data_IF_722522254446
#
_entry.id   IF_722522254446
#
_cell.length_a   1.000
_cell.length_b   1.000
_cell.length_c   1.000
_cell.angle_alpha   90.00
_cell.angle_beta   90.00
_cell.angle_gamma   90.00
#
_symmetry.space_group_name_H-M   'P 1'
#
loop_
_entity.id
_entity.type
_entity.pdbx_description
1 polymer ?
#
# COMPACT_ATOMS: atom_id res chain seq x y z
N UNK A 1 -18.65 38.70 -37.40
CA UNK A 1 -17.82 38.04 -38.06
C UNK A 1 -16.69 38.85 -37.31
N UNK A 2 -16.00 37.68 -36.30
CA UNK A 2 -15.98 36.50 -35.55
C UNK A 2 -14.80 36.40 -34.63
N UNK A 3 -15.67 36.51 -33.39
CA UNK A 3 -14.93 35.70 -32.06
C UNK A 3 -14.79 34.56 -31.77
N UNK A 4 -14.02 34.17 -32.53
CA UNK A 4 -14.39 32.42 -31.97
C UNK A 4 -13.43 32.39 -30.71
N UNK A 5 -14.22 32.14 -29.27
CA UNK A 5 -14.35 31.73 -27.88
C UNK A 5 -13.09 30.16 -28.08
N UNK A 6 -12.15 30.28 -27.64
CA UNK A 6 -10.86 29.20 -27.59
C UNK A 6 -11.96 28.62 -26.22
N UNK A 7 -12.52 27.43 -26.19
CA UNK A 7 -13.23 26.69 -25.42
C UNK A 7 -11.89 26.25 -24.47
N UNK A 8 -11.48 26.49 -23.86
CA UNK A 8 -10.37 25.66 -22.83
C UNK A 8 -11.11 24.40 -21.89
N UNK A 9 -11.25 23.39 -22.74
CA UNK A 9 -11.66 21.89 -22.06
C UNK A 9 -10.72 22.07 -21.14
N UNK A 10 -10.90 22.59 -19.67
CA UNK A 10 -10.83 21.83 -18.40
C UNK A 10 -11.18 20.69 -18.18
N UNK A 11 -9.85 19.65 -18.49
CA UNK A 11 -10.22 18.20 -18.09
C UNK A 11 -9.90 18.09 -17.03
N UNK A 12 -11.46 18.20 -16.09
CA UNK A 12 -11.57 17.67 -14.66
C UNK A 12 -10.44 16.26 -13.92
N UNK A 13 -9.60 16.88 -12.83
CA UNK A 13 -8.74 15.44 -12.71
C UNK A 13 -9.56 14.52 -11.88
N UNK A 14 -9.09 13.06 -12.49
CA UNK A 14 -10.28 12.43 -11.79
C UNK A 14 -10.09 12.25 -10.43
N UNK A 15 -10.62 11.82 -9.42
CA UNK A 15 -9.77 11.96 -8.14
C UNK A 15 -10.50 10.67 -7.21
N UNK A 16 -9.62 10.07 -6.48
CA UNK A 16 -9.64 8.80 -6.09
C UNK A 16 -11.16 8.44 -4.93
N UNK A 17 -11.28 9.82 -4.38
CA UNK A 17 -12.86 9.62 -3.57
C UNK A 17 -13.58 10.77 -4.23
N UNK A 18 -15.01 10.56 -4.08
CA UNK A 18 -16.11 11.59 -4.43
C UNK A 18 -16.75 11.92 -3.61
N UNK A 19 -17.87 12.46 -3.28
CA UNK A 19 -18.71 12.58 -2.47
C UNK A 19 -20.21 13.48 -3.21
N UNK A 20 -21.42 12.28 -3.19
CA UNK A 20 -22.59 12.82 -3.74
C UNK A 20 -23.57 13.59 -2.94
N UNK A 21 -23.60 14.72 -2.93
CA UNK A 21 -24.11 15.36 -1.64
C UNK A 21 -25.91 15.61 -1.93
N UNK A 22 -26.65 14.77 -3.15
CA UNK A 22 -27.83 14.77 -3.26
C UNK A 22 -28.08 13.62 -2.40
N UNK A 23 -27.12 12.80 -2.30
CA UNK A 23 -27.11 11.16 -1.27
C UNK A 23 -26.84 11.71 0.37
N UNK A 24 -26.60 13.03 0.76
CA UNK A 24 -25.59 13.28 2.01
C UNK A 24 -27.16 13.12 2.64
N UNK A 25 -26.90 12.75 3.81
CA UNK A 25 -28.32 13.08 4.87
C UNK A 25 -27.75 13.48 5.81
N UNK A 26 -26.51 14.38 6.06
CA UNK A 26 -25.86 15.26 6.75
C UNK A 26 -25.85 14.92 8.29
N UNK A 27 -25.56 13.34 8.55
CA UNK A 27 -25.82 12.77 9.84
C UNK A 27 -24.28 12.81 10.73
N UNK A 28 -23.15 13.32 9.89
CA UNK A 28 -21.49 13.57 10.42
C UNK A 28 -20.57 12.56 10.97
N UNK A 29 -21.56 11.64 10.60
CA UNK A 29 -20.49 9.96 11.04
C UNK A 29 -18.91 10.27 10.04
N UNK A 30 -19.30 10.79 8.63
CA UNK A 30 -18.23 10.41 8.12
C UNK A 30 -16.94 11.88 8.56
N UNK A 31 -17.10 12.66 9.11
CA UNK A 31 -16.79 14.18 9.43
C UNK A 31 -15.82 13.67 10.73
N UNK A 32 -16.77 12.66 11.68
CA UNK A 32 -16.45 12.19 13.17
C UNK A 32 -15.12 11.16 12.84
N UNK A 33 -15.40 10.21 12.15
CA UNK A 33 -14.31 9.32 11.93
C UNK A 33 -13.33 9.69 10.66
N UNK A 34 -12.94 10.76 9.96
CA UNK A 34 -11.91 10.85 9.09
C UNK A 34 -10.98 10.95 10.54
N UNK A 35 -9.84 10.96 10.31
CA UNK A 35 -8.38 11.21 11.40
C UNK A 35 -7.56 12.69 10.71
N UNK A 36 -8.08 12.82 9.34
CA UNK A 36 -7.21 13.44 8.56
C UNK A 36 -8.10 15.02 8.34
N UNK A 37 -9.59 14.95 9.05
CA UNK A 37 -9.81 16.39 8.95
C UNK A 37 -10.49 16.80 7.28
N UNK A 38 -10.28 16.14 6.18
CA UNK A 38 -10.90 16.04 4.95
C UNK A 38 -12.09 16.38 5.33
N UNK A 39 -13.14 15.79 6.16
CA UNK A 39 -14.82 15.88 5.81
C UNK A 39 -14.68 17.31 6.84
N UNK A 40 -15.46 17.82 6.33
CA UNK A 40 -15.93 19.02 7.24
C UNK A 40 -17.53 19.30 7.37
N UNK A 41 -18.26 19.54 8.42
CA UNK A 41 -20.05 20.17 8.01
C UNK A 41 -19.79 21.54 7.63
N UNK A 42 -20.58 21.63 6.78
CA UNK A 42 -20.83 23.39 6.25
C UNK A 42 -21.71 23.67 7.21
N UNK A 43 -21.66 25.04 7.60
CA UNK A 43 -22.13 25.55 9.03
C UNK A 43 -23.53 25.89 8.22
N UNK A 44 -24.20 26.44 6.66
CA UNK A 44 -25.02 27.33 6.51
C UNK A 44 -26.04 25.77 5.80
N UNK A 45 -25.48 25.10 5.19
CA UNK A 45 -26.18 23.71 4.60
C UNK A 45 -26.53 22.73 5.38
N UNK A 46 -25.08 22.34 6.46
CA UNK A 46 -25.03 21.42 7.35
C UNK A 46 -24.69 20.16 6.89
N UNK A 47 -24.71 20.36 5.30
CA UNK A 47 -24.15 19.27 4.35
C UNK A 47 -22.45 18.92 4.97
N UNK A 48 -21.96 17.59 4.33
CA UNK A 48 -20.64 17.37 4.43
C UNK A 48 -19.91 17.80 3.34
N UNK A 49 -18.81 18.51 3.16
CA UNK A 49 -17.81 18.80 2.18
C UNK A 49 -16.64 18.26 2.63
N UNK A 50 -16.46 17.85 1.27
CA UNK A 50 -14.60 17.07 0.95
C UNK A 50 -13.79 18.10 0.46
N UNK A 51 -12.88 18.21 1.61
CA UNK A 51 -11.40 18.40 1.01
C UNK A 51 -10.10 17.94 0.91
N UNK A 52 -10.44 17.45 -0.72
CA UNK A 52 -9.73 16.57 -1.05
C UNK A 52 -8.38 16.55 -0.66
N UNK A 53 -7.74 17.61 -0.91
CA UNK A 53 -6.13 17.52 -0.65
C UNK A 53 -5.69 17.08 1.15
N UNK A 54 -6.56 17.04 1.49
CA UNK A 54 -6.22 16.32 3.10
C UNK A 54 -6.83 15.04 3.02
N UNK A 55 -7.36 14.40 1.95
CA UNK A 55 -8.08 12.96 1.61
C UNK A 55 -6.84 12.20 1.75
N UNK A 56 -6.44 11.36 2.61
CA UNK A 56 -5.65 9.77 2.95
C UNK A 56 -6.19 8.99 1.98
N UNK A 57 -7.22 9.10 1.34
CA UNK A 57 -8.29 7.62 0.50
C UNK A 57 -8.05 6.52 1.33
N UNK A 58 -8.55 6.60 2.72
CA UNK A 58 -8.61 5.66 3.58
C UNK A 58 -9.67 4.90 3.69
N UNK A 59 -10.49 4.99 3.16
CA UNK A 59 -12.08 4.54 2.79
C UNK A 59 -12.77 4.28 3.44
N UNK A 60 -12.91 5.08 5.23
CA UNK A 60 -13.28 5.19 6.60
C UNK A 60 -14.55 5.69 5.73
N UNK A 61 -15.36 7.10 5.44
CA UNK A 61 -16.53 7.54 5.00
C UNK A 61 -17.08 6.77 4.03
N UNK A 62 -16.36 6.14 2.94
CA UNK A 62 -17.03 5.22 1.70
C UNK A 62 -17.41 3.97 2.63
N UNK A 63 -16.85 3.38 3.27
CA UNK A 63 -17.47 1.98 4.38
C UNK A 63 -18.28 2.45 5.48
N UNK A 64 -18.72 3.43 6.01
CA UNK A 64 -19.74 3.93 6.70
C UNK A 64 -20.89 4.75 6.81
N UNK A 65 -20.74 5.29 5.55
CA UNK A 65 -22.26 6.12 4.95
C UNK A 65 -23.02 5.01 4.63
N UNK A 66 -24.20 5.86 5.79
CA UNK A 66 -25.45 5.05 5.66
C UNK A 66 -26.52 5.38 4.44
N UNK A 67 -26.12 6.42 3.85
CA UNK A 67 -26.87 6.84 2.45
C UNK A 67 -25.80 6.54 1.27
N UNK A 68 -24.80 6.01 1.50
CA UNK A 68 -23.97 6.13 0.38
C UNK A 68 -23.27 6.52 -0.62
N UNK A 69 -23.05 8.18 -0.35
CA UNK A 69 -22.88 9.18 -0.72
C UNK A 69 -21.28 9.27 -1.07
N UNK A 70 -20.35 8.28 -1.17
CA UNK A 70 -18.94 8.22 -1.34
C UNK A 70 -18.94 7.90 -2.33
N UNK A 71 -18.05 7.37 -3.39
CA UNK A 71 -17.89 6.42 -4.83
C UNK A 71 -16.43 6.96 -4.17
N UNK A 72 -15.70 5.57 -4.30
CA UNK A 72 -14.03 5.38 -4.54
C UNK A 72 -13.77 4.32 -5.11
N UNK A 73 -12.61 5.09 -5.96
CA UNK A 73 -11.79 3.74 -7.07
C UNK A 73 -11.29 3.14 -6.91
N UNK A 74 -10.69 3.02 -5.56
CA UNK A 74 -9.55 1.95 -4.83
C UNK A 74 -10.77 0.99 -4.03
N UNK A 75 -11.02 -0.38 -4.47
CA UNK A 75 -11.80 -1.35 -3.79
C UNK A 75 -12.75 -1.09 -3.60
N UNK A 76 -13.99 -0.48 -4.28
CA UNK A 76 -15.38 -0.20 -4.25
C UNK A 76 -15.85 -1.38 -4.02
N UNK A 77 -17.30 -1.77 -3.96
CA UNK A 77 -18.20 -2.57 -3.36
C UNK A 77 -18.09 -3.67 -4.62
N UNK A 78 -17.98 -3.00 -5.71
CA UNK A 78 -18.27 -4.16 -7.03
C UNK A 78 -17.32 -5.08 -7.77
N UNK A 79 -15.92 -4.36 -7.38
CA UNK A 79 -14.52 -4.90 -7.57
C UNK A 79 -14.58 -5.58 -6.21
N UNK A 80 -14.77 -5.33 -5.02
CA UNK A 80 -14.76 -6.43 -3.99
C UNK A 80 -15.29 -7.49 -4.26
N UNK A 81 -16.80 -7.61 -4.82
CA UNK A 81 -17.60 -8.41 -5.44
C UNK A 81 -16.85 -9.22 -6.00
N UNK A 82 -16.99 -8.90 -7.21
CA UNK A 82 -15.64 -9.49 -8.30
C UNK A 82 -14.82 -10.44 -8.28
N UNK A 83 -13.92 -9.46 -7.33
CA UNK A 83 -12.95 -10.32 -7.00
C UNK A 83 -12.98 -11.60 -6.09
N UNK A 84 -14.48 -11.39 -5.17
CA UNK A 84 -14.56 -12.83 -4.25
C UNK A 84 -15.18 -13.74 -5.39
N UNK A 85 -16.47 -13.50 -6.07
CA UNK A 85 -16.09 -14.24 -7.30
C UNK A 85 -15.90 -15.18 -7.91
N UNK A 86 -14.71 -14.61 -8.50
CA UNK A 86 -13.35 -14.85 -9.27
C UNK A 86 -12.90 -16.03 -8.19
N UNK A 87 -12.21 -15.05 -6.93
CA UNK A 87 -11.00 -15.70 -6.15
C UNK A 87 -12.11 -17.07 -5.48
N UNK A 88 -13.33 -17.28 -4.97
CA UNK A 88 -14.20 -18.56 -4.50
C UNK A 88 -13.54 -19.90 -5.86
N UNK A 89 -13.93 -19.24 -6.88
CA UNK A 89 -13.63 -20.40 -7.79
C UNK A 89 -11.53 -20.93 -8.36
N UNK A 90 -11.09 -19.79 -8.04
CA UNK A 90 -9.98 -19.69 -7.87
C UNK A 90 -9.20 -20.48 -6.75
N UNK A 91 -9.40 -20.33 -5.42
CA UNK A 91 -8.68 -21.23 -4.60
C UNK A 91 -9.96 -22.05 -3.54
N UNK A 92 -10.98 -22.40 -4.23
CA UNK A 92 -11.90 -23.50 -3.92
C UNK A 92 -11.90 -23.95 -2.31
N UNK A 93 -12.44 -22.83 -1.68
CA UNK A 93 -11.93 -22.06 -0.34
C UNK A 93 -13.28 -21.83 0.25
N UNK A 94 -14.47 -22.39 1.79
CA UNK A 94 -14.94 -21.29 2.02
C UNK A 94 -14.83 -20.55 2.99
N UNK A 95 -13.08 -20.35 3.12
CA UNK A 95 -12.68 -19.40 4.21
C UNK A 95 -12.09 -18.47 3.43
N UNK A 96 -12.20 -17.08 4.03
CA UNK A 96 -11.72 -15.34 3.51
C UNK A 96 -10.64 -14.90 4.77
N UNK A 97 -9.58 -14.49 4.11
CA UNK A 97 -8.82 -13.72 4.85
C UNK A 97 -9.13 -12.49 4.48
N UNK A 98 -9.13 -11.68 5.37
CA UNK A 98 -8.78 -10.12 4.68
C UNK A 98 -7.89 -9.55 5.28
N UNK A 99 -7.08 -8.91 5.07
CA UNK A 99 -5.32 -8.18 5.59
C UNK A 99 -5.09 -6.88 5.57
N UNK A 100 -4.97 -6.14 6.24
CA UNK A 100 -4.35 -5.10 6.33
C UNK A 100 -3.07 -4.90 5.38
N UNK A 101 -2.57 -4.31 4.29
CA UNK A 101 -1.16 -4.38 3.87
C UNK A 101 -0.22 -3.50 5.06
N UNK A 102 -0.85 -2.75 6.20
CA UNK A 102 0.37 -2.16 7.22
C UNK A 102 0.49 -4.12 7.35
N UNK A 103 -0.21 -4.84 7.72
CA UNK A 103 -0.11 -5.60 9.04
C UNK A 103 0.35 -7.28 8.51
N UNK A 104 0.11 -7.25 7.06
CA UNK A 104 -0.27 -8.60 6.24
C UNK A 104 1.95 -9.15 6.36
N UNK A 105 1.55 -10.19 7.03
CA UNK A 105 2.74 -11.32 7.06
C UNK A 105 2.89 -12.00 5.80
N UNK A 106 3.98 -13.04 6.06
CA UNK A 106 3.55 -14.10 4.87
C UNK A 106 2.20 -15.10 4.95
N UNK A 107 2.26 -16.05 3.90
CA UNK A 107 0.86 -16.64 4.00
C UNK A 107 1.32 -17.59 4.58
N UNK A 108 2.22 -18.19 5.22
CA UNK A 108 2.56 -19.47 6.48
C UNK A 108 2.71 -18.70 7.34
N UNK A 109 2.77 -17.55 7.87
CA UNK A 109 2.45 -16.69 9.15
C UNK A 109 0.70 -16.26 9.70
N UNK A 110 0.01 -16.23 8.01
CA UNK A 110 -1.01 -16.16 8.33
C UNK A 110 -1.97 -17.70 8.93
N UNK A 111 -1.56 -18.69 7.84
CA UNK A 111 -2.11 -20.05 8.41
C UNK A 111 -1.94 -20.31 10.29
N UNK A 112 -0.63 -20.27 10.70
CA UNK A 112 -0.72 -20.20 12.02
C UNK A 112 -1.52 -19.05 12.65
N UNK A 113 -1.40 -18.01 12.68
CA UNK A 113 -2.34 -17.01 13.09
C UNK A 113 -3.59 -17.38 13.17
N UNK A 114 -4.26 -17.97 11.95
CA UNK A 114 -5.70 -18.25 12.02
C UNK A 114 -6.27 -19.64 11.99
N UNK A 115 -4.73 -20.77 12.20
CA UNK A 115 -5.63 -22.00 12.24
C UNK A 115 -5.88 -22.11 11.09
N UNK A 116 -5.98 -22.09 10.10
CA UNK A 116 -5.52 -22.40 8.31
C UNK A 116 -5.01 -22.55 7.41
N UNK A 117 -5.55 -23.19 6.42
CA UNK A 117 -4.46 -24.62 5.97
C UNK A 117 -4.78 -23.68 4.27
N UNK A 118 -6.04 -23.62 3.80
CA UNK A 118 -6.63 -23.05 2.62
C UNK A 118 -7.34 -22.10 2.45
N UNK A 119 -7.44 -21.04 2.02
CA UNK A 119 -8.08 -19.76 2.16
C UNK A 119 -8.13 -19.08 0.82
N UNK A 120 -9.10 -17.72 0.86
CA UNK A 120 -8.79 -16.53 -0.25
C UNK A 120 -8.43 -16.05 0.63
N UNK A 121 -7.50 -15.19 -0.08
CA UNK A 121 -6.42 -14.18 0.56
C UNK A 121 -7.04 -13.09 -0.21
N UNK A 122 -7.12 -11.89 0.50
CA UNK A 122 -7.67 -10.26 -0.07
C UNK A 122 -6.90 -9.32 0.57
N UNK A 123 -5.78 -8.76 -0.03
CA UNK A 123 -4.94 -7.70 0.52
C UNK A 123 -5.64 -6.65 0.39
N UNK A 124 -5.84 -5.72 1.42
CA UNK A 124 -6.21 -4.18 0.62
C UNK A 124 -5.46 -2.94 1.89
N UNK A 125 -5.64 -2.06 0.81
CA UNK A 125 -4.97 -0.69 2.20
C UNK A 125 -5.38 -0.90 3.52
N UNK A 126 -6.40 -0.58 3.71
CA UNK A 126 -7.12 -0.84 4.77
C UNK A 126 -8.45 -1.59 5.50
N UNK A 127 -8.02 -2.26 6.38
CA UNK A 127 -9.45 -3.18 6.77
C UNK A 127 -10.51 -2.29 7.05
N UNK A 128 -10.41 -1.26 7.15
CA UNK A 128 -11.84 -0.39 7.91
C UNK A 128 -12.42 0.22 6.30
N UNK A 129 -11.58 0.00 5.30
CA UNK A 129 -12.39 0.11 4.16
C UNK A 129 -13.42 -0.47 3.46
N UNK A 130 -13.65 -2.15 4.35
CA UNK A 130 -14.38 -2.74 3.72
C UNK A 130 -15.65 -2.22 4.06
N UNK A 131 -16.32 -2.17 3.44
CA UNK A 131 -18.26 -1.93 3.52
C UNK A 131 -18.83 -3.34 4.35
N UNK A 132 -20.10 -3.07 5.41
CA UNK A 132 -20.46 -4.43 5.52
C UNK A 132 -20.72 -5.41 5.22
N UNK A 133 -21.63 -4.85 3.53
CA UNK A 133 -22.15 -5.67 2.31
C UNK A 133 -21.48 -6.36 1.80
N UNK A 134 -20.15 -6.28 2.04
CA UNK A 134 -18.99 -6.96 1.33
C UNK A 134 -18.60 -8.87 2.24
N UNK A 135 -18.92 -8.30 3.47
CA UNK A 135 -18.93 -9.75 4.54
C UNK A 135 -20.47 -10.15 4.06
N UNK A 136 -21.43 -9.56 4.26
CA UNK A 136 -22.43 -10.36 4.03
C UNK A 136 -22.58 -10.82 2.69
N UNK A 137 -22.19 -10.50 1.53
CA UNK A 137 -22.30 -10.88 0.24
C UNK A 137 -21.07 -12.25 0.48
N UNK A 138 -20.05 -11.89 0.98
CA UNK A 138 -19.24 -13.13 1.18
C UNK A 138 -19.61 -14.08 1.95
N UNK A 139 -20.83 -14.44 3.04
CA UNK A 139 -21.67 -15.29 3.26
C UNK A 139 -22.49 -15.88 2.86
N UNK A 140 -23.00 -14.84 1.86
CA UNK A 140 -24.15 -15.58 1.04
C UNK A 140 -24.08 -16.58 0.01
N UNK A 141 -22.31 -16.04 -0.54
CA UNK A 141 -21.26 -16.91 -1.37
C UNK A 141 -21.38 -18.36 -1.07
N UNK A 142 -21.47 -18.58 0.33
CA UNK A 142 -21.19 -20.13 1.30
C UNK A 142 -19.71 -19.91 1.40
N UNK A 143 -19.29 -18.56 1.89
CA UNK A 143 -18.26 -18.35 2.76
C UNK A 143 -18.52 -18.56 4.06
N UNK A 144 -17.81 -19.77 4.86
CA UNK A 144 -18.41 -19.95 6.37
C UNK A 144 -17.26 -19.35 7.69
N UNK A 145 -16.41 -18.57 7.40
CA UNK A 145 -15.44 -18.11 7.88
C UNK A 145 -14.73 -17.22 7.58
N UNK A 146 -14.58 -15.91 7.91
CA UNK A 146 -14.33 -14.51 7.89
C UNK A 146 -13.19 -14.11 8.57
N UNK A 147 -11.45 -14.46 8.53
CA UNK A 147 -10.98 -13.56 9.23
C UNK A 147 -10.18 -12.43 8.70
N UNK A 148 -9.96 -11.37 9.60
CA UNK A 148 -9.35 -10.63 9.23
C UNK A 148 -8.31 -9.82 10.35
N UNK A 149 -7.25 -9.82 9.31
CA UNK A 149 -6.28 -9.32 10.17
C UNK A 149 -6.16 -7.93 10.21
N UNK A 150 -6.24 -7.08 10.99
CA UNK A 150 -5.60 -5.70 11.21
C UNK A 150 -4.58 -5.17 12.04
N UNK A 151 -4.42 -4.04 11.44
CA UNK A 151 -2.74 -3.81 12.26
C UNK A 151 -3.23 -3.16 13.65
N UNK A 152 -2.39 -3.06 14.74
CA UNK A 152 -2.46 -2.80 15.76
C UNK A 152 -3.20 -1.71 15.80
N UNK A 153 -3.59 -0.93 17.36
CA UNK A 153 -4.00 0.46 16.69
C UNK A 153 -3.02 1.38 17.56
N UNK A 154 -2.17 1.36 17.87
CA UNK A 154 -0.70 2.10 17.93
C UNK A 154 0.22 1.92 16.48
N UNK A 155 -0.35 1.21 15.62
CA UNK A 155 0.43 1.08 14.48
C UNK A 155 -0.28 1.14 13.37
N UNK A 156 -1.24 1.53 13.40
CA UNK A 156 -2.57 1.82 12.64
C UNK A 156 -2.06 2.96 11.40
N UNK A 157 -1.66 2.83 9.69
CA UNK A 157 -1.22 3.85 8.94
C UNK A 157 -2.35 4.66 8.61
N UNK A 158 -3.68 4.29 9.00
CA UNK A 158 -4.72 5.04 8.71
C UNK A 158 -5.27 5.84 9.99
N UNK A 159 -4.79 5.84 11.10
CA UNK A 159 -4.93 6.04 12.68
C UNK A 159 -5.91 5.81 13.28
N UNK A 160 -7.43 5.82 12.49
CA UNK A 160 -8.36 5.35 13.18
C UNK A 160 -9.08 3.78 12.51
N UNK A 161 -7.98 3.71 11.79
CA UNK A 161 -8.99 2.10 10.87
C UNK A 161 -8.43 0.89 10.97
N UNK A 162 -7.58 0.68 12.29
CA UNK A 162 -8.13 -0.61 12.95
C UNK A 162 -9.34 -0.16 14.05
N UNK A 163 -9.22 0.79 14.85
CA UNK A 163 -10.47 0.71 15.97
C UNK A 163 -11.64 0.89 15.41
N UNK A 164 -11.70 1.92 14.02
CA UNK A 164 -13.30 1.67 13.58
C UNK A 164 -13.76 -0.06 12.71
N UNK A 165 -12.31 -0.73 12.48
CA UNK A 165 -13.01 -2.14 12.23
C UNK A 165 -13.40 -3.07 13.47
N UNK A 166 -12.31 -2.97 14.41
CA UNK A 166 -13.38 -3.89 15.43
C UNK A 166 -14.21 -3.47 15.91
N UNK A 167 -14.62 -2.29 15.87
CA UNK A 167 -16.29 -2.04 16.41
C UNK A 167 -17.23 -2.13 15.26
N UNK A 168 -17.05 -2.13 14.03
CA UNK A 168 -17.78 -2.63 12.82
C UNK A 168 -18.07 -4.12 12.92
N UNK A 169 -17.06 -4.82 13.45
CA UNK A 169 -16.66 -6.23 13.62
C UNK A 169 -17.59 -7.22 14.61
N UNK A 170 -17.21 -6.24 15.67
CA UNK A 170 -18.43 -6.33 17.29
C UNK A 170 -19.84 -5.72 16.91
N UNK A 171 -20.33 -5.28 16.47
CA UNK A 171 -21.85 -5.16 15.82
C UNK A 171 -21.92 -6.19 14.77
N UNK A 172 -21.40 -6.33 13.49
CA UNK A 172 -22.18 -7.44 12.46
C UNK A 172 -21.67 -8.99 13.40
N UNK A 173 -21.06 -9.34 14.03
CA UNK A 173 -21.32 -10.55 14.50
C UNK A 173 -22.29 -10.77 15.76
N UNK A 174 -22.85 -9.42 16.15
CA UNK A 174 -24.13 -9.70 16.97
C UNK A 174 -25.15 -9.59 16.23
N UNK A 175 -25.54 -9.08 14.74
CA UNK A 175 -26.35 -9.46 13.97
C UNK A 175 -26.10 -10.62 13.55
N UNK A 176 -25.06 -11.04 13.22
CA UNK A 176 -25.06 -12.34 12.35
C UNK A 176 -25.39 -13.67 13.37
N UNK A 177 -25.04 -13.53 14.63
CA UNK A 177 -25.85 -14.30 15.63
C UNK A 177 -27.01 -14.50 15.49
N UNK A 178 -27.88 -13.20 15.46
CA UNK A 178 -29.25 -13.06 15.45
C UNK A 178 -29.87 -13.59 14.01
N UNK A 179 -29.21 -13.81 13.31
CA UNK A 179 -29.57 -13.96 11.81
C UNK A 179 -29.18 -15.59 11.69
N UNK A 180 -28.88 -16.62 12.71
CA UNK A 180 -28.07 -17.47 12.92
C UNK A 180 -27.33 -18.07 12.18
N UNK A 181 -26.36 -17.25 12.20
CA UNK A 181 -25.24 -17.35 11.64
C UNK A 181 -23.36 -17.58 12.44
N UNK A 182 -23.91 -17.29 13.75
CA UNK A 182 -23.20 -18.00 15.10
C UNK A 182 -22.68 -16.67 15.58
N UNK A 183 -22.11 -16.11 16.72
CA UNK A 183 -21.89 -15.38 16.93
C UNK A 183 -19.93 -14.72 16.75
N UNK A 184 -19.58 -15.74 15.94
CA UNK A 184 -18.00 -15.92 15.66
C UNK A 184 -17.82 -16.29 13.79
N UNK A 185 -18.72 -15.45 13.32
CA UNK A 185 -18.70 -15.90 11.94
C UNK A 185 -17.29 -14.82 11.20
N UNK A 186 -17.75 -13.50 11.81
CA UNK A 186 -16.08 -13.39 11.50
C UNK A 186 -15.26 -13.00 12.71
N UNK A 187 -13.74 -13.44 12.41
CA UNK A 187 -12.73 -13.55 13.53
C UNK A 187 -11.78 -12.50 13.05
N UNK A 188 -11.54 -11.62 14.40
CA UNK A 188 -10.60 -10.09 13.92
C UNK A 188 -9.26 -10.25 14.76
N UNK A 189 -8.29 -10.66 14.15
CA UNK A 189 -6.73 -10.73 14.72
C UNK A 189 -5.99 -9.34 14.30
N UNK A 190 -5.14 -9.31 15.22
CA UNK A 190 -3.93 -7.49 15.12
C UNK A 190 -2.62 -8.61 14.94
N UNK A 191 -2.06 -7.39 14.20
CA UNK A 191 -0.67 -8.10 13.87
C UNK A 191 0.27 -6.39 13.75
N UNK A 192 1.52 -6.58 13.53
CA UNK A 192 2.63 -5.26 13.25
C UNK A 192 3.62 -5.68 12.31
N UNK A 193 4.31 -5.34 11.57
CA UNK A 193 5.18 -5.63 10.72
C UNK A 193 6.38 -4.91 12.06
N UNK A 194 7.33 -5.68 12.13
CA UNK A 194 8.49 -5.58 12.95
C UNK A 194 9.87 -6.03 12.12
N UNK A 195 11.02 -5.63 12.80
CA UNK A 195 12.12 -5.43 12.17
C UNK A 195 12.82 -6.76 13.24
N UNK A 196 13.41 -7.48 12.45
CA UNK A 196 14.56 -8.87 12.54
C UNK A 196 15.39 -8.96 12.64
N UNK A 197 16.50 -9.13 13.52
CA UNK A 197 18.04 -9.16 13.56
C UNK A 197 18.77 -10.09 13.73
N UNK A 198 19.38 -10.45 12.98
CA UNK A 198 20.39 -11.72 13.01
C UNK A 198 21.63 -11.14 13.86
N UNK A 199 22.00 -11.44 15.18
CA UNK A 199 22.64 -11.03 15.99
C UNK A 199 24.15 -11.14 15.76
N UNK A 200 24.56 -12.63 14.77
CA UNK A 200 25.62 -13.04 14.52
C UNK A 200 26.47 -12.69 13.34
N UNK A 201 25.97 -11.65 12.51
CA UNK A 201 25.76 -10.13 11.31
C UNK A 201 25.70 -9.32 11.94
N UNK A 202 25.58 -8.69 13.05
CA UNK A 202 25.31 -7.61 13.60
C UNK A 202 26.82 -7.13 13.75
N UNK A 203 26.97 -6.30 12.83
CA UNK A 203 28.59 -5.25 13.05
C UNK A 203 28.94 -4.32 14.08
N UNK A 204 27.70 -3.73 14.32
CA UNK A 204 27.85 -2.53 15.75
C UNK A 204 28.15 -1.32 15.11
N UNK A 205 27.69 -1.16 13.54
CA UNK A 205 28.20 0.08 13.34
C UNK A 205 27.18 1.65 13.44
N UNK A 206 25.84 1.18 14.15
CA UNK A 206 24.97 1.92 14.71
C UNK A 206 24.32 2.85 13.66
N UNK A 207 24.78 2.37 12.57
CA UNK A 207 23.24 3.17 11.20
C UNK A 207 22.02 3.05 11.39
N UNK A 208 21.59 1.83 11.98
CA UNK A 208 20.11 1.51 12.31
C UNK A 208 19.55 2.24 13.59
N UNK A 209 20.49 3.01 14.28
CA UNK A 209 20.45 3.46 15.47
C UNK A 209 20.13 5.35 15.02
N UNK A 210 21.27 5.59 14.03
CA UNK A 210 21.29 7.28 13.46
C UNK A 210 20.30 7.23 12.12
N UNK A 211 19.45 6.48 11.54
CA UNK A 211 18.78 6.70 10.51
C UNK A 211 17.27 6.34 11.38
N UNK A 212 17.28 5.85 12.50
CA UNK A 212 15.48 5.36 13.07
C UNK A 212 14.63 6.71 13.21
N UNK A 213 13.81 7.06 12.38
CA UNK A 213 12.86 8.51 12.73
C UNK A 213 12.20 7.70 14.20
N UNK A 214 12.10 6.56 14.82
CA UNK A 214 11.32 6.66 15.66
C UNK A 214 11.79 6.12 17.36
N UNK A 215 13.28 6.61 16.89
CA UNK A 215 14.73 5.83 18.29
C UNK A 215 14.28 4.59 18.77
N UNK A 216 13.72 3.29 18.10
CA UNK A 216 13.07 2.37 18.22
C UNK A 216 14.83 1.53 18.42
N UNK A 217 16.18 1.62 17.69
CA UNK A 217 17.13 1.02 17.88
C UNK A 217 18.22 1.69 18.72
N UNK A 218 18.37 0.57 19.78
CA UNK A 218 20.01 1.39 21.05
C UNK A 218 20.66 0.45 20.65
N UNK A 219 22.00 1.06 20.48
CA UNK A 219 23.27 0.59 20.78
C UNK A 219 24.05 -0.54 22.11
N UNK A 220 23.18 -1.44 22.50
CA UNK A 220 23.76 -2.03 23.60
C UNK A 220 25.60 -2.08 24.12
N UNK A 221 25.88 -1.72 25.08
CA UNK A 221 27.41 -2.01 25.44
C UNK A 221 27.11 -3.62 26.12
N UNK A 222 28.57 -4.22 25.85
CA UNK A 222 28.98 -4.58 24.91
C UNK A 222 28.34 -5.05 23.51
N UNK A 223 28.21 -4.07 22.37
CA UNK A 223 28.37 -4.69 21.13
C UNK A 223 27.48 -5.09 19.56
N UNK A 224 26.23 -5.30 20.30
CA UNK A 224 24.77 -5.41 19.47
C UNK A 224 23.72 -4.18 19.97
N UNK A 225 22.87 -4.11 18.36
CA UNK A 225 22.14 -3.11 18.83
C UNK A 225 20.94 -4.12 19.00
N UNK A 226 19.93 -3.59 19.53
CA UNK A 226 18.60 -3.92 20.24
C UNK A 226 17.82 -3.05 19.62
N UNK A 227 16.34 -3.94 19.68
CA UNK A 227 15.09 -3.08 19.09
C UNK A 227 14.00 -2.43 19.94
N UNK A 228 13.57 -1.89 20.33
CA UNK A 228 12.16 -1.57 21.13
C UNK A 228 11.26 -1.69 20.16
N UNK A 229 10.16 -2.71 19.86
CA UNK A 229 9.40 -3.06 19.09
C UNK A 229 8.56 -2.64 18.87
N UNK A 230 7.91 -1.76 20.44
CA UNK A 230 6.79 -1.10 20.73
C UNK A 230 7.24 0.32 19.56
N UNK A 231 7.61 1.02 19.44
CA UNK A 231 8.78 2.09 18.65
C UNK A 231 8.61 1.56 17.34
N UNK A 232 8.76 0.65 17.17
CA UNK A 232 9.24 0.06 15.72
C UNK A 232 7.84 0.04 14.89
N UNK A 233 7.65 0.88 13.68
CA UNK A 233 6.86 1.22 13.18
C UNK A 233 7.11 0.51 12.13
N UNK A 234 8.21 -0.29 11.43
CA UNK A 234 7.88 -1.40 10.49
C UNK A 234 8.26 -0.72 8.94
N UNK A 235 8.98 1.10 9.00
CA UNK A 235 9.46 1.26 7.83
C UNK A 235 10.48 0.78 6.92
N UNK A 236 11.42 -0.24 7.14
CA UNK A 236 12.26 -0.78 6.40
C UNK A 236 13.55 0.06 5.80
N UNK A 237 13.91 1.30 6.57
CA UNK A 237 14.92 2.12 6.04
C UNK A 237 16.16 1.29 7.45
N UNK A 238 15.74 0.75 8.06
CA UNK A 238 17.37 0.05 8.80
C UNK A 238 17.75 -1.09 7.82
N UNK A 239 16.81 -1.76 7.84
CA UNK A 239 16.97 -2.80 6.66
C UNK A 239 17.77 -2.55 5.75
N UNK A 240 17.41 -1.50 4.65
CA UNK A 240 18.38 -0.34 3.31
C UNK A 240 19.69 -0.06 3.88
N UNK A 241 19.90 0.47 5.43
CA UNK A 241 20.58 0.93 5.02
C UNK A 241 22.04 0.19 5.93
N UNK A 242 21.80 -1.13 6.53
CA UNK A 242 22.26 -2.36 7.23
C UNK A 242 23.57 -2.81 6.31
N UNK A 243 24.54 -2.47 6.61
CA UNK A 243 26.15 -2.59 5.35
C UNK A 243 26.30 -4.03 5.92
N UNK A 244 26.08 -5.02 7.05
CA UNK A 244 26.11 -6.42 7.25
C UNK A 244 25.08 -6.98 6.85
N UNK A 245 23.85 -6.72 6.42
CA UNK A 245 22.35 -7.31 6.37
C UNK A 245 22.40 -8.22 7.08
N UNK A 246 22.18 -7.30 8.10
CA UNK A 246 21.87 -8.42 9.92
C UNK A 246 20.68 -7.91 9.89
N UNK A 247 19.63 -7.13 9.26
CA UNK A 247 18.64 -6.75 9.39
C UNK A 247 17.70 -7.20 8.38
N UNK A 248 16.37 -7.49 9.09
CA UNK A 248 15.39 -7.93 7.95
C UNK A 248 13.89 -7.01 8.13
N UNK A 249 12.68 -7.38 7.31
CA UNK A 249 11.44 -6.88 7.75
C UNK A 249 10.48 -8.14 7.24
N UNK A 250 9.92 -8.75 7.67
CA UNK A 250 9.09 -9.67 7.62
C UNK A 250 8.14 -9.57 6.91
N UNK A 251 8.03 -10.47 5.99
CA UNK A 251 7.62 -10.44 4.41
C UNK A 251 8.21 -9.22 3.27
N UNK A 252 9.25 -8.67 3.72
CA UNK A 252 10.27 -8.26 2.87
C UNK A 252 11.63 -8.33 2.76
N UNK A 253 12.16 -9.60 3.45
CA UNK A 253 13.60 -10.32 3.17
C UNK A 253 14.32 -9.88 2.37
N UNK A 254 15.27 -9.90 2.22
CA UNK A 254 16.58 -9.27 1.03
C UNK A 254 15.93 -10.43 0.04
N UNK A 255 16.42 -11.87 0.44
CA UNK A 255 16.68 -12.63 -0.68
C UNK A 255 15.17 -12.90 -1.31
N UNK A 256 13.90 -12.60 -0.73
CA UNK A 256 12.80 -12.92 -1.50
C UNK A 256 12.64 -11.76 -2.58
N UNK A 257 12.92 -10.46 -2.34
CA UNK A 257 12.59 -9.24 -3.13
C UNK A 257 13.82 -10.13 -4.72
N UNK A 258 14.97 -9.99 -3.77
CA UNK A 258 15.77 -11.05 -4.85
C UNK A 258 15.29 -11.79 -6.04
N UNK A 259 14.67 -12.91 -5.56
CA UNK A 259 14.39 -13.77 -6.19
C UNK A 259 12.77 -13.32 -6.70
N UNK A 260 11.91 -12.30 -6.41
CA UNK A 260 10.86 -11.82 -6.96
C UNK A 260 11.38 -10.29 -8.45
N UNK A 261 12.70 -10.17 -8.08
CA UNK A 261 13.12 -9.82 -9.33
C UNK A 261 13.72 -10.57 -10.63
N UNK A 262 14.18 -11.37 -10.39
CA UNK A 262 14.77 -12.72 -10.74
C UNK A 262 13.24 -13.11 -11.85
N UNK A 263 12.52 -13.28 -11.08
CA UNK A 263 11.23 -13.96 -11.54
C UNK A 263 10.72 -13.29 -12.30
N UNK A 264 10.17 -11.47 -12.03
CA UNK A 264 9.99 -10.82 -12.65
C UNK A 264 10.85 -10.21 -14.20
N UNK A 265 11.69 -10.08 -13.66
CA UNK A 265 12.88 -10.21 -14.64
C UNK A 265 12.59 -11.10 -16.23
N UNK A 266 12.57 -12.09 -16.06
CA UNK A 266 12.29 -13.50 -16.81
C UNK A 266 11.40 -13.28 -17.73
N UNK A 267 9.97 -12.86 -16.95
CA UNK A 267 8.02 -12.88 -17.66
C UNK A 267 8.15 -11.51 -18.39
N UNK A 268 8.95 -10.32 -18.39
CA UNK A 268 8.94 -9.03 -18.77
C UNK A 268 9.32 -9.18 -20.57
N UNK A 269 8.58 -8.59 -20.83
CA UNK A 269 8.97 -8.46 -22.59
C UNK A 269 10.24 -7.21 -22.23
N UNK A 270 10.77 -6.27 -23.88
CA UNK A 270 11.77 -5.38 -23.54
C UNK A 270 11.26 -4.14 -24.50
N UNK A 271 11.35 -3.03 -23.90
CA UNK A 271 12.38 -2.70 -22.92
C UNK A 271 11.26 -3.07 -20.98
N UNK A 272 12.77 -3.63 -20.50
CA UNK A 272 11.99 -4.31 -19.10
C UNK A 272 12.35 -3.00 -18.12
N UNK A 273 11.14 -2.58 -17.71
CA UNK A 273 10.42 -1.69 -16.62
C UNK A 273 10.58 -2.10 -15.04
N UNK A 274 11.32 -1.64 -14.12
CA UNK A 274 10.83 -2.54 -12.93
C UNK A 274 10.14 -1.31 -11.91
N UNK A 275 9.03 -1.27 -11.24
CA UNK A 275 8.63 -0.26 -10.47
C UNK A 275 8.92 -0.61 -8.78
N UNK A 276 9.72 -0.26 -7.93
CA UNK A 276 9.36 -0.19 -6.56
C UNK A 276 8.51 0.98 -6.09
N UNK A 277 7.33 0.51 -5.64
CA UNK A 277 6.53 1.38 -5.25
C UNK A 277 6.29 1.17 -3.84
N UNK A 278 6.18 2.42 -3.20
CA UNK A 278 5.45 2.62 -1.71
C UNK A 278 3.84 1.94 -1.93
N UNK A 279 3.64 0.63 -0.93
CA UNK A 279 1.97 0.56 -0.89
C UNK A 279 1.49 1.58 -0.44
N UNK A 280 1.16 2.94 -0.18
CA UNK A 280 0.49 4.17 0.17
C UNK A 280 0.53 4.89 -0.71
N UNK A 281 1.35 5.24 -1.46
CA UNK A 281 1.99 6.23 -2.68
C UNK A 281 0.58 6.04 -3.85
N UNK A 282 0.59 4.88 -3.98
CA UNK A 282 -0.60 4.54 -4.96
C UNK A 282 -1.33 2.87 -4.58
N UNK A 283 -2.79 2.80 -4.76
CA UNK A 283 -3.22 1.29 -4.76
C UNK A 283 -3.34 0.64 -6.23
N UNK A 284 -3.11 -0.76 -5.98
CA UNK A 284 -3.17 -0.79 -6.95
C UNK A 284 -5.14 -1.69 -7.10
N UNK A 285 -5.23 -1.13 -8.17
CA UNK A 285 -7.25 -1.88 -8.55
C UNK A 285 -7.07 -3.55 -8.17
N UNK A 286 -8.37 -3.66 -7.78
CA UNK A 286 -9.07 -5.56 -7.56
C UNK A 286 -8.44 -6.31 -8.78
N UNK A 287 -9.39 -5.66 -9.89
CA UNK A 287 -9.98 -6.04 -11.25
C UNK A 287 -8.88 -5.94 -12.30
N UNK A 288 -8.32 -4.46 -12.16
CA UNK A 288 -7.32 -4.29 -13.22
C UNK A 288 -5.98 -5.29 -13.77
N UNK A 289 -6.42 -5.70 -14.98
CA UNK A 289 -5.07 -5.38 -15.87
C UNK A 289 -3.85 -5.78 -15.81
N UNK A 290 -3.76 -6.47 -16.72
CA UNK A 290 -2.35 -6.71 -16.79
C UNK A 290 -1.57 -5.33 -17.31
N UNK A 291 -0.76 -4.72 -16.41
CA UNK A 291 0.31 -4.30 -16.39
C UNK A 291 0.97 -4.55 -17.97
N UNK A 292 1.48 -3.67 -18.67
CA UNK A 292 1.98 -3.40 -19.92
C UNK A 292 3.00 -4.75 -19.85
N UNK A 293 3.15 -5.73 -20.99
CA UNK A 293 4.21 -6.93 -20.62
C UNK A 293 5.71 -6.63 -20.27
N UNK A 294 5.82 -5.68 -20.36
CA UNK A 294 7.13 -4.90 -20.31
C UNK A 294 7.28 -4.26 -19.33
N UNK A 295 6.30 -4.13 -17.74
CA UNK A 295 6.44 -3.37 -17.00
C UNK A 295 6.29 -4.01 -15.95
N UNK A 296 6.67 -4.45 -14.34
CA UNK A 296 6.00 -5.09 -13.04
C UNK A 296 6.34 -4.58 -12.15
N UNK A 297 5.65 -4.18 -10.98
CA UNK A 297 5.29 -3.66 -10.09
C UNK A 297 6.10 -4.77 -8.64
N UNK A 298 6.99 -4.02 -7.77
CA UNK A 298 6.99 -4.71 -6.42
C UNK A 298 6.34 -3.50 -5.63
N UNK A 299 5.29 -4.35 -5.12
CA UNK A 299 5.08 -3.41 -3.44
C UNK A 299 6.22 -3.65 -2.27
N UNK A 300 6.56 -2.15 -1.89
CA UNK A 300 7.52 -2.31 -0.79
C UNK A 300 6.25 -1.90 0.36
N UNK A 301 6.82 -2.22 1.83
CA UNK A 301 5.48 -1.85 3.14
C UNK A 301 6.22 0.10 3.00
N UNK A 302 7.09 0.75 2.60
CA UNK A 302 7.48 1.88 2.38
C UNK A 302 8.76 2.14 1.49
N UNK A 303 8.72 3.22 0.62
CA UNK A 303 9.66 3.93 0.06
C UNK A 303 11.28 3.73 0.44
N UNK A 304 11.04 3.95 1.97
CA UNK A 304 12.16 3.80 2.51
C UNK A 304 13.20 2.38 2.71
N UNK A 305 12.21 1.55 2.70
CA UNK A 305 12.98 -0.23 2.02
C UNK A 305 13.57 -0.33 0.94
N UNK A 306 13.30 0.35 -0.14
CA UNK A 306 14.07 1.04 -1.16
C UNK A 306 15.74 0.28 -1.24
N UNK A 307 16.27 -0.38 -1.53
CA UNK A 307 17.52 -0.68 -1.37
C UNK A 307 18.56 -0.50 -2.54
N UNK A 308 19.35 0.29 -2.64
CA UNK A 308 20.47 0.06 -3.68
C UNK A 308 21.13 -1.36 -4.14
N UNK A 309 21.02 -2.22 -3.36
CA UNK A 309 21.48 -3.66 -4.05
C UNK A 309 20.31 -4.27 -4.74
N UNK A 310 19.11 -3.69 -4.38
CA UNK A 310 18.13 -4.43 -5.29
C UNK A 310 17.86 -3.54 -6.73
N UNK A 311 18.39 -2.38 -6.59
CA UNK A 311 18.23 -1.33 -7.82
C UNK A 311 19.57 -2.36 -8.61
N UNK A 312 20.83 -2.38 -7.95
CA UNK A 312 21.75 -2.68 -8.73
C UNK A 312 21.47 -4.49 -9.64
N UNK A 313 20.87 -5.25 -8.41
CA UNK A 313 20.56 -6.55 -9.21
C UNK A 313 19.20 -6.52 -10.22
N UNK A 314 18.59 -5.34 -10.17
CA UNK A 314 17.43 -5.29 -11.22
C UNK A 314 18.05 -5.25 -12.81
N UNK A 315 18.79 -4.33 -12.20
CA UNK A 315 20.02 -4.14 -13.61
C UNK A 315 20.84 -5.19 -13.98
N UNK A 316 21.26 -5.46 -13.09
CA UNK A 316 22.21 -6.93 -13.87
C UNK A 316 21.39 -7.85 -14.32
N UNK A 317 20.14 -8.08 -14.16
CA UNK A 317 18.86 -8.90 -14.45
C UNK A 317 18.32 -8.34 -15.44
N UNK A 318 18.96 -7.76 -16.27
CA UNK A 318 18.51 -6.85 -17.86
C UNK A 318 17.34 -6.05 -17.44
N UNK A 319 16.71 -5.77 -16.39
CA UNK A 319 15.78 -4.41 -16.15
C UNK A 319 16.88 -3.09 -16.88
N UNK A 320 15.62 -2.70 -18.20
CA UNK A 320 16.16 -1.60 -18.82
C UNK A 320 15.82 -0.14 -18.14
N UNK A 321 14.92 0.36 -16.98
CA UNK A 321 14.83 0.92 -16.74
C UNK A 321 14.24 0.36 -15.08
N UNK A 322 14.80 1.55 -14.17
CA UNK A 322 14.00 1.23 -12.07
C UNK A 322 13.04 2.78 -11.97
N UNK A 323 12.05 2.74 -11.90
CA UNK A 323 11.47 3.84 -10.92
C UNK A 323 10.80 3.51 -9.73
N UNK A 324 10.58 4.39 -8.80
CA UNK A 324 10.92 4.30 -7.60
C UNK A 324 9.39 5.20 -7.14
N UNK A 325 8.26 4.70 -6.71
CA UNK A 325 7.67 5.79 -7.12
C UNK A 325 6.72 5.66 -4.89
N UNK A 326 7.19 6.90 -4.35
CA UNK A 326 6.72 6.97 -3.22
C UNK A 326 5.34 8.40 -2.92
N UNK A 327 6.04 8.31 -1.47
CA UNK A 327 4.61 9.27 -1.15
C UNK A 327 5.30 10.85 -1.10
N UNK A 328 5.01 11.73 -1.44
CA UNK A 328 5.05 12.47 -0.99
C UNK A 328 4.85 13.25 0.63
N UNK A 329 6.00 14.33 0.90
CA UNK A 329 5.68 14.57 2.71
C UNK A 329 4.40 14.88 3.36
N UNK A 330 3.76 15.71 2.51
CA UNK A 330 2.23 15.59 3.11
C UNK A 330 1.22 14.34 3.10
N UNK A 331 1.88 13.39 2.52
CA UNK A 331 1.02 12.05 2.02
C UNK A 331 1.76 10.97 2.81
N UNK A 332 2.48 11.02 2.96
CA UNK A 332 3.35 9.81 4.09
C UNK A 332 2.78 9.55 5.19
N UNK A 333 2.19 7.92 4.69
CA UNK A 333 1.75 7.48 6.15
C UNK A 333 2.87 7.12 7.62
N UNK A 334 4.10 7.72 7.47
CA UNK A 334 5.45 7.37 8.31
C UNK A 334 5.78 8.84 8.05
N UNK A 335 5.39 9.63 8.58
CA UNK A 335 5.75 11.52 8.36
C UNK A 335 7.27 11.31 8.73
N UNK A 336 7.68 11.05 9.60
CA UNK A 336 9.44 10.72 9.93
C UNK A 336 10.63 10.18 8.82
N UNK A 337 9.81 9.57 7.70
CA UNK A 337 10.50 8.96 6.89
C UNK A 337 10.28 9.50 5.53
N UNK A 338 9.60 10.40 5.35
CA UNK A 338 9.40 10.70 3.68
C UNK A 338 10.92 11.78 3.58
N UNK A 339 11.05 11.34 2.09
CA UNK A 339 12.33 11.78 1.69
C UNK A 339 13.52 11.24 1.67
N UNK A 340 13.51 10.05 2.62
CA UNK A 340 15.00 9.50 3.37
C UNK A 340 15.61 8.65 1.98
N UNK A 341 14.33 8.55 0.96
CA UNK A 341 14.47 6.95 0.19
C UNK A 341 15.06 8.04 -1.29
N UNK A 342 14.38 9.39 -1.41
CA UNK A 342 14.76 10.32 -2.51
C UNK A 342 16.23 10.49 -2.31
N UNK A 343 16.79 10.54 -1.31
CA UNK A 343 18.13 11.08 -1.67
C UNK A 343 18.93 10.23 -1.06
N UNK A 344 18.70 8.97 -0.88
CA UNK A 344 19.42 7.47 -1.27
C UNK A 344 19.37 7.36 -2.70
N UNK A 345 18.44 7.36 -3.73
CA UNK A 345 18.10 7.28 -4.73
C UNK A 345 18.87 8.08 -5.40
N UNK A 346 18.88 9.37 -5.47
CA UNK A 346 19.62 10.64 -5.98
C UNK A 346 20.66 10.24 -5.79
N UNK A 347 21.76 10.00 -4.44
CA UNK A 347 23.13 9.33 -4.73
C UNK A 347 23.66 7.89 -5.26
N UNK A 348 22.62 7.21 -5.21
CA UNK A 348 23.07 5.72 -6.26
C UNK A 348 23.19 6.80 -7.66
N UNK A 349 22.01 7.54 -8.65
CA UNK A 349 21.80 7.93 -9.68
C UNK A 349 23.46 8.84 -10.26
N UNK A 350 23.76 9.39 -9.18
CA UNK A 350 25.01 10.24 -9.21
C UNK A 350 26.52 9.14 -9.58
N UNK A 351 26.11 8.03 -8.85
CA UNK A 351 27.49 6.94 -8.66
C UNK A 351 26.56 5.89 -10.27
N UNK A 352 25.26 5.75 -10.46
CA UNK A 352 25.00 5.47 -11.77
C UNK A 352 25.46 5.74 -13.03
N UNK A 353 25.90 7.46 -13.09
CA UNK A 353 26.39 8.28 -14.17
C UNK A 353 27.78 7.88 -14.65
N UNK A 354 28.30 7.26 -13.70
CA UNK A 354 30.24 6.90 -14.11
C UNK A 354 29.61 5.96 -15.06
N UNK A 355 28.47 4.76 -15.04
CA UNK A 355 28.22 3.74 -15.94
C UNK A 355 27.55 3.85 -16.82
N UNK A 356 26.53 4.84 -16.98
CA UNK A 356 25.69 5.54 -17.84
C UNK A 356 24.56 4.57 -18.04
N UNK A 357 24.00 4.93 -16.55
CA UNK A 357 22.49 4.05 -15.91
C UNK A 357 22.31 5.62 -15.47
N UNK A 358 22.22 6.62 -15.47
CA UNK A 358 21.37 7.39 -14.38
C UNK A 358 20.18 7.34 -15.08
N UNK A 359 19.95 7.59 -16.25
CA UNK A 359 18.86 8.03 -16.90
C UNK A 359 17.42 6.96 -17.14
N UNK A 360 18.19 5.48 -16.56
CA UNK A 360 17.24 4.33 -16.46
C UNK A 360 16.88 4.57 -14.83
N UNK A 361 17.56 5.37 -13.93
CA UNK A 361 16.52 5.38 -12.78
C UNK A 361 16.07 6.11 -12.23
N UNK A 362 14.38 6.39 -12.33
CA UNK A 362 13.45 7.55 -11.77
C UNK A 362 13.06 7.06 -10.69
N UNK A 363 12.76 8.82 -9.70
CA UNK A 363 12.46 8.57 -8.72
C UNK A 363 11.08 9.33 -8.77
N UNK A 364 9.78 9.25 -8.39
CA UNK A 364 8.87 9.80 -8.67
C UNK A 364 7.90 9.88 -6.94
N UNK A 365 7.44 11.17 -6.97
CA UNK A 365 6.49 11.38 -5.71
C UNK A 365 4.68 11.00 -6.32
N UNK A 366 4.16 10.42 -5.76
CA UNK A 366 2.83 10.51 -6.10
C UNK A 366 1.43 10.03 -4.67
N UNK A 367 -0.03 10.99 -5.26
CA UNK A 367 -0.46 10.46 -3.65
C UNK A 367 -1.47 9.50 -4.34
N UNK A 368 -2.26 8.68 -3.41
CA UNK A 368 -3.26 7.71 -4.10
C UNK A 368 -4.82 8.75 -3.96
N UNK A 369 -4.49 10.01 -4.11
CA UNK A 369 -5.91 10.98 -4.09
C UNK A 369 -5.90 10.89 -6.02
N UNK A 370 -4.66 10.85 -6.58
CA UNK A 370 -5.05 11.54 -8.03
C UNK A 370 -4.17 10.37 -8.67
N UNK A 371 -5.08 9.21 -9.06
CA UNK A 371 -4.41 7.74 -9.94
C UNK A 371 -3.49 7.98 -10.98
N UNK A 372 -4.29 8.90 -11.86
CA UNK A 372 -3.68 9.56 -13.21
C UNK A 372 -2.49 10.15 -13.49
N UNK A 373 -2.03 10.26 -12.30
CA UNK A 373 -0.47 11.10 -11.76
C UNK A 373 0.14 10.04 -12.26
N UNK A 374 0.08 8.45 -11.37
CA UNK A 374 0.96 7.88 -11.33
C UNK A 374 1.19 7.16 -12.71
N UNK A 375 0.06 6.83 -13.04
CA UNK A 375 -0.07 6.66 -15.07
C UNK A 375 0.83 7.51 -15.64
N UNK A 376 0.58 8.75 -15.95
CA UNK A 376 1.49 9.41 -16.51
C UNK A 376 2.87 9.67 -16.20
N UNK A 377 3.41 9.79 -14.48
CA UNK A 377 4.91 9.22 -14.51
C UNK A 377 5.52 8.18 -15.01
N UNK A 378 4.59 6.71 -14.94
CA UNK A 378 4.89 5.67 -15.68
C UNK A 378 5.14 5.30 -17.10
N UNK A 379 3.91 5.98 -17.81
CA UNK A 379 4.10 6.20 -19.47
C UNK A 379 4.84 7.30 -19.87
N UNK A 380 5.20 8.49 -19.37
CA UNK A 380 6.76 9.09 -19.38
C UNK A 380 7.90 8.50 -19.27
N UNK A 381 8.04 7.75 -18.22
CA UNK A 381 9.68 7.07 -17.89
C UNK A 381 9.54 5.87 -19.04
N UNK A 382 8.24 5.27 -19.40
CA UNK A 382 8.50 4.22 -20.18
C UNK A 382 8.54 4.90 -21.75
N UNK A 383 8.55 5.67 -22.45
CA UNK A 383 8.96 6.20 -23.29
C UNK A 383 10.33 6.85 -23.59
N UNK A 384 10.98 7.26 -22.64
CA UNK A 384 12.30 7.12 -22.16
C UNK A 384 13.04 6.63 -22.42
N UNK A 385 12.71 5.21 -21.31
CA UNK A 385 13.29 3.73 -21.70
C UNK A 385 13.50 3.33 -23.04
N UNK A 386 12.05 3.25 -23.64
CA UNK A 386 11.91 2.61 -25.19
C UNK A 386 13.29 4.12 -26.23
N UNK A 387 13.28 5.13 -25.80
CA UNK A 387 14.24 6.11 -26.59
C UNK A 387 15.69 5.53 -26.43
N UNK A 388 15.93 5.19 -25.06
CA UNK A 388 17.27 4.95 -24.67
C UNK A 388 17.25 3.86 -25.26
N UNK A 389 16.78 2.59 -25.23
CA UNK A 389 16.75 1.61 -25.82
C UNK A 389 17.13 0.95 -27.29
N UNK A 390 16.36 1.92 -27.77
CA UNK A 390 16.30 1.97 -29.70
C UNK A 390 17.24 2.76 -29.91
N UNK A 391 17.96 3.37 -29.42
CA UNK A 391 19.35 4.07 -29.36
C UNK A 391 20.61 3.47 -29.53
N UNK A 392 20.55 2.29 -28.35
CA UNK A 392 21.40 1.35 -28.02
C UNK A 392 21.50 -0.13 -28.82
N UNK A 393 20.23 0.02 -29.88
CA UNK A 393 20.03 -1.38 -30.49
C UNK A 393 19.36 -2.42 -29.91
N UNK A 394 19.25 -2.13 -28.52
CA UNK A 394 18.25 -3.11 -27.51
C UNK A 394 17.04 -3.31 -27.32
N UNK A 395 16.14 -3.17 -28.78
CA UNK A 395 15.23 -3.70 -28.86
C UNK A 395 14.70 -5.13 -28.19
#
# INVERSE_FOLDING_TARGET
MNEQAIEEKVIEEKVALELNEDYCASCSICSSLCPFEALKKDEETGKTVLEIEKCQVCGLCYSTCPAKAFDIIYYDIDSLTRYLEKAKQEYDSNTLVIMCKGSAPDFSKVEELFGVTKYIPLSVPCVGRIPEEVFLKALTMGIRAINILACDDDFCRFDKGSPVTARKILALNLLLGQLGYGTGAINLKRNNLKVKIDKDRCIACGNCVFYCPYDAAKLESPGIVSFDLAECKGCGLCVAMCPALALELENWERERISTLISKLSSEMERPKILVFRCQWATFSPLDNGQSAPNIRIIDLPCAARVDPFHILEAFQKGVDGVLIAACSEDDCKQEKVSGKSEHLVAVLGERLSQIGLQERLHFCTVAPRYPERFNGELEQFSQEIVTICSKEGRE
#
